data_IF_800427329167
#
_entry.id   IF_800427329167
#
_cell.length_a   1.000
_cell.length_b   1.000
_cell.length_c   1.000
_cell.angle_alpha   90.00
_cell.angle_beta   90.00
_cell.angle_gamma   90.00
#
_symmetry.space_group_name_H-M   'P 1'
#
loop_
_entity.id
_entity.type
_entity.pdbx_description
1 polymer ?
#
# COMPACT_ATOMS: atom_id res chain seq x y z
N UNK A 1 -7.17 4.65 -27.42
CA UNK A 1 -6.54 4.32 -25.92
C UNK A 1 -7.58 3.47 -24.53
N UNK A 2 -7.26 2.38 -24.18
CA UNK A 2 -8.53 1.78 -23.16
C UNK A 2 -8.00 2.59 -21.92
N UNK A 3 -8.54 3.31 -21.57
CA UNK A 3 -8.51 3.50 -19.74
C UNK A 3 -8.68 2.04 -19.56
N UNK A 4 -7.67 1.86 -18.66
CA UNK A 4 -7.47 0.87 -17.93
C UNK A 4 -8.00 1.37 -16.87
N UNK A 5 -9.32 1.36 -16.64
CA UNK A 5 -9.67 1.27 -15.28
C UNK A 5 -8.98 0.86 -13.89
N UNK A 6 -8.42 1.69 -13.18
CA UNK A 6 -7.83 1.09 -12.45
C UNK A 6 -8.21 0.09 -11.23
N UNK A 7 -8.60 -1.00 -11.87
CA UNK A 7 -8.40 -2.35 -10.65
C UNK A 7 -7.60 -2.01 -9.75
N UNK A 8 -7.61 -1.21 -8.55
CA UNK A 8 -6.26 -1.28 -7.32
C UNK A 8 -6.59 -2.57 -7.08
N UNK A 9 -5.09 -3.68 -7.30
CA UNK A 9 -4.74 -4.70 -6.99
C UNK A 9 -6.01 -5.13 -6.24
N UNK A 10 -6.74 -6.46 -6.76
CA UNK A 10 -7.75 -6.98 -6.19
C UNK A 10 -7.08 -7.32 -4.34
N UNK A 11 -7.94 -6.85 -3.66
CA UNK A 11 -7.39 -6.46 -2.01
C UNK A 11 -6.36 -5.11 -2.01
N UNK A 12 -6.51 -4.49 -2.37
CA UNK A 12 -5.77 -2.57 -1.76
C UNK A 12 -6.77 -2.55 -0.59
N UNK A 13 -6.20 -2.89 0.91
CA UNK A 13 -7.07 -2.40 2.16
C UNK A 13 -6.01 -1.70 2.89
N UNK A 14 -6.76 -0.81 4.35
CA UNK A 14 -6.22 -0.40 5.25
C UNK A 14 -5.56 0.43 4.81
N UNK A 15 -6.30 1.85 3.88
CA UNK A 15 -5.78 3.08 3.12
C UNK A 15 -5.01 3.84 4.22
N UNK A 16 -4.16 4.76 4.11
CA UNK A 16 -3.60 5.51 4.42
C UNK A 16 -3.24 6.86 4.18
N UNK A 17 -3.20 8.10 4.82
CA UNK A 17 -2.47 9.47 3.98
C UNK A 17 -1.51 9.54 4.87
N UNK A 18 -1.02 10.85 4.44
CA UNK A 18 -0.22 11.76 5.30
C UNK A 18 -1.68 12.35 6.52
N UNK A 19 -0.93 12.09 7.38
CA UNK A 19 -2.27 12.78 8.46
C UNK A 19 -2.73 14.42 8.60
N UNK A 20 -1.29 14.98 8.20
CA UNK A 20 -1.46 16.74 8.18
C UNK A 20 -2.34 16.88 6.95
N UNK A 21 -2.75 16.58 5.97
CA UNK A 21 -3.85 16.39 5.12
C UNK A 21 -5.31 15.72 5.48
N UNK A 22 -5.73 15.34 7.02
CA UNK A 22 -7.07 14.56 7.17
C UNK A 22 -7.79 15.93 7.05
N UNK A 23 -8.88 15.12 6.35
CA UNK A 23 -10.10 16.38 6.32
C UNK A 23 -10.24 17.52 5.22
N UNK A 24 -8.39 17.24 4.51
CA UNK A 24 -8.40 18.23 3.41
C UNK A 24 -8.05 17.13 2.21
N UNK A 25 -8.44 18.06 1.00
CA UNK A 25 -7.89 17.45 -0.69
C UNK A 25 -6.07 16.49 0.11
N UNK A 26 -6.36 15.31 -0.24
CA UNK A 26 -4.93 14.93 -0.69
C UNK A 26 -4.27 14.09 -2.09
N UNK A 27 -3.07 14.34 -2.15
CA UNK A 27 -2.60 13.31 -3.82
C UNK A 27 -2.80 11.84 -3.29
N UNK A 28 -2.12 11.32 -2.49
CA UNK A 28 -0.93 10.19 -2.29
C UNK A 28 -2.16 9.05 -1.17
N UNK A 29 -2.40 7.78 -1.56
CA UNK A 29 -3.00 7.08 -0.16
C UNK A 29 -2.16 5.58 -0.08
N UNK A 30 -1.68 5.03 0.43
CA UNK A 30 -1.11 4.46 1.00
C UNK A 30 -1.95 3.13 1.73
N UNK A 31 -1.72 2.17 0.83
CA UNK A 31 -2.29 0.85 1.40
C UNK A 31 -1.92 -0.57 1.44
N UNK A 32 -2.16 -1.77 1.87
CA UNK A 32 -1.29 -3.01 1.98
C UNK A 32 -2.03 -3.70 1.31
N UNK A 33 -1.57 -4.80 0.51
CA UNK A 33 -2.02 -6.11 -0.33
C UNK A 33 -2.29 -7.14 0.48
N UNK A 34 -3.54 -7.60 0.51
CA UNK A 34 -4.09 -8.70 1.15
C UNK A 34 -4.93 -9.76 0.36
N UNK A 35 -4.19 -9.88 -0.60
CA UNK A 35 -4.57 -10.77 -1.62
C UNK A 35 -3.61 -12.45 -1.26
N UNK A 36 -4.25 -12.93 -0.71
CA UNK A 36 -3.86 -14.42 -0.84
C UNK A 36 -3.99 -14.82 -2.45
N UNK A 37 -3.27 -14.77 -2.97
CA UNK A 37 -3.01 -15.48 -4.54
C UNK A 37 -1.52 -15.74 -4.52
N UNK A 38 -1.04 -16.98 -5.50
CA UNK A 38 -0.29 -17.34 -5.55
C UNK A 38 0.99 -16.75 -6.59
N UNK A 39 0.21 -15.79 -7.33
CA UNK A 39 1.25 -15.24 -8.26
C UNK A 39 1.05 -13.91 -7.68
N UNK A 40 1.33 -13.07 -6.56
CA UNK A 40 0.88 -11.89 -6.10
C UNK A 40 1.57 -11.62 -5.41
N UNK A 41 2.49 -10.94 -5.09
CA UNK A 41 3.17 -10.56 -4.09
C UNK A 41 3.21 -9.09 -3.88
N UNK A 42 2.40 -8.66 -4.38
CA UNK A 42 1.57 -7.11 -3.48
C UNK A 42 1.75 -7.10 -2.03
N UNK A 43 2.59 -6.25 -1.46
CA UNK A 43 3.05 -5.89 0.45
C UNK A 43 2.06 -4.47 0.16
N UNK A 44 2.93 -3.85 -0.78
CA UNK A 44 2.09 -2.22 -0.22
C UNK A 44 1.85 -1.38 -1.30
N UNK A 45 1.52 -0.46 -1.81
CA UNK A 45 0.95 0.42 -2.94
C UNK A 45 0.99 1.64 -2.35
N UNK A 46 1.43 2.87 -3.05
CA UNK A 46 1.22 3.84 -3.07
C UNK A 46 0.60 4.48 -4.08
N UNK A 47 -0.54 5.04 -4.13
CA UNK A 47 -1.10 5.69 -5.06
C UNK A 47 -1.18 7.18 -5.38
N UNK A 48 -0.69 7.78 -6.56
CA UNK A 48 -0.93 9.26 -7.02
C UNK A 48 -2.54 9.44 -7.58
N UNK A 49 -3.32 9.66 -6.73
CA UNK A 49 -4.85 9.46 -6.75
C UNK A 49 -5.05 10.71 -8.35
N UNK A 50 -4.14 11.66 -8.49
CA UNK A 50 -4.26 12.83 -9.82
C UNK A 50 -3.57 11.93 -11.04
N UNK A 51 -2.73 11.59 -11.16
CA UNK A 51 -1.80 10.74 -12.38
C UNK A 51 -2.33 9.85 -12.78
N UNK A 52 -3.00 8.67 -11.29
CA UNK A 52 -3.55 7.26 -11.11
C UNK A 52 -2.32 6.46 -11.64
N UNK A 53 -1.26 7.26 -11.50
CA UNK A 53 0.23 6.35 -11.20
C UNK A 53 0.24 5.54 -9.97
N UNK A 54 0.92 4.01 -9.86
CA UNK A 54 1.29 3.54 -8.85
C UNK A 54 2.54 3.08 -8.62
N UNK A 55 2.73 2.89 -7.32
CA UNK A 55 4.22 2.32 -6.97
C UNK A 55 4.03 0.91 -5.82
N UNK A 56 4.32 0.00 -6.34
CA UNK A 56 4.12 -1.08 -5.25
C UNK A 56 5.46 -1.73 -5.11
N UNK A 57 5.16 -1.75 -3.20
CA UNK A 57 6.37 -2.93 -2.79
C UNK A 57 6.05 -4.27 -2.64
N UNK A 58 6.41 -5.12 -3.37
CA UNK A 58 6.47 -6.52 -2.79
C UNK A 58 6.72 -6.89 -1.38
N UNK A 59 6.04 -8.13 -0.95
CA UNK A 59 6.47 -9.24 -0.06
C UNK A 59 7.49 -10.10 -0.44
N UNK A 60 8.15 -10.44 0.59
CA UNK A 60 9.69 -10.92 -0.23
C UNK A 60 9.31 -12.67 -0.85
N UNK A 61 7.85 -12.90 -0.20
CA UNK A 61 7.09 -14.71 -0.41
C UNK A 61 5.83 -14.69 -0.11
N UNK A 62 5.33 -15.69 -0.32
CA UNK A 62 3.78 -16.16 -0.28
C UNK A 62 3.37 -16.29 1.15
N UNK A 63 4.11 -16.35 2.23
CA UNK A 63 3.64 -16.33 3.59
C UNK A 63 3.84 -15.56 4.70
N UNK A 64 3.88 -14.11 3.64
CA UNK A 64 3.89 -13.02 4.23
C UNK A 64 2.76 -11.95 3.91
N UNK A 65 1.96 -11.20 5.03
CA UNK A 65 0.95 -10.50 4.55
C UNK A 65 1.44 -9.20 5.18
N UNK A 66 0.77 -7.86 4.46
CA UNK A 66 1.42 -7.01 5.47
C UNK A 66 0.30 -6.45 5.82
N UNK A 67 0.44 -6.24 6.92
CA UNK A 67 -0.88 -5.18 7.84
C UNK A 67 -0.68 -3.71 7.42
N UNK A 68 -1.46 -2.88 8.34
CA UNK A 68 -1.86 -1.53 8.21
C UNK A 68 -0.15 -0.86 8.19
N UNK A 69 -0.12 -0.11 7.12
CA UNK A 69 1.04 0.65 7.20
C UNK A 69 0.80 2.00 7.78
N UNK A 70 2.23 2.82 7.99
CA UNK A 70 1.89 4.09 8.95
C UNK A 70 3.14 5.12 8.69
N UNK A 71 2.18 6.17 7.77
CA UNK A 71 2.68 7.46 7.41
C UNK A 71 3.52 7.77 8.16
N UNK A 72 4.88 8.20 8.33
CA UNK A 72 5.57 8.83 8.86
C UNK A 72 5.88 10.56 8.29
N UNK A 73 5.81 11.98 8.31
CA UNK A 73 5.72 12.75 7.94
C UNK A 73 7.96 13.06 8.09
N UNK A 74 8.59 13.09 7.36
CA UNK A 74 9.68 14.19 7.35
C UNK A 74 9.37 15.46 8.12
N UNK A 75 10.06 15.77 9.34
CA UNK A 75 10.09 17.24 9.98
C UNK A 75 9.93 18.35 9.09
N UNK A 76 11.21 18.14 7.98
CA UNK A 76 11.05 19.27 7.42
C UNK A 76 10.58 19.05 6.01
N UNK A 77 9.94 18.07 5.94
CA UNK A 77 9.23 17.89 4.50
C UNK A 77 8.10 18.75 3.55
N UNK A 78 8.62 18.92 2.04
CA UNK A 78 7.60 20.07 2.25
C UNK A 78 6.54 19.38 1.15
N UNK A 79 6.98 18.17 0.41
CA UNK A 79 5.80 17.29 -0.57
C UNK A 79 4.94 16.94 0.38
N UNK A 80 3.47 16.13 0.16
CA UNK A 80 2.38 15.12 0.83
C UNK A 80 2.99 14.06 1.51
N UNK A 81 4.09 13.21 0.44
CA UNK A 81 4.77 12.10 0.00
C UNK A 81 6.58 12.19 0.70
N UNK A 82 6.83 13.72 1.01
CA UNK A 82 7.30 13.64 2.48
C UNK A 82 8.17 12.83 3.16
N UNK A 83 8.08 11.35 3.46
CA UNK A 83 8.28 11.03 4.39
C UNK A 83 8.70 9.54 4.46
N UNK A 84 8.35 8.44 5.09
CA UNK A 84 8.38 6.92 5.27
C UNK A 84 7.18 6.45 5.49
N UNK A 85 7.16 5.12 4.86
CA UNK A 85 6.35 4.45 5.18
C UNK A 85 6.92 2.82 6.14
N UNK A 86 6.31 3.08 7.66
CA UNK A 86 6.11 1.95 8.39
C UNK A 86 5.28 1.00 8.12
N UNK A 87 5.37 -0.57 8.05
CA UNK A 87 4.46 -1.49 8.01
C UNK A 87 4.93 -2.48 8.60
N UNK A 88 4.03 -3.06 9.48
CA UNK A 88 4.45 -4.44 9.80
C UNK A 88 4.20 -5.49 8.98
N UNK A 89 5.07 -6.54 8.95
CA UNK A 89 5.44 -8.00 7.77
C UNK A 89 4.38 -9.02 9.32
N UNK A 90 3.74 -9.89 8.49
CA UNK A 90 3.24 -10.99 9.67
C UNK A 90 3.46 -11.91 8.87
N UNK A 91 4.32 -12.63 9.22
CA UNK A 91 4.85 -14.21 8.75
C UNK A 91 3.78 -15.32 8.54
N UNK A 92 2.65 -16.31 8.12
CA UNK A 92 1.85 -17.04 8.32
C UNK A 92 2.66 -17.93 8.10
N UNK A 93 2.51 -18.74 8.91
CA UNK A 93 3.17 -20.62 8.37
C UNK A 93 2.01 -21.18 7.34
N UNK A 94 2.84 -21.83 6.58
CA UNK A 94 1.77 -22.60 5.57
C UNK A 94 0.93 -23.22 6.32
N UNK A 95 -0.47 -22.63 6.22
CA UNK A 95 -1.56 -23.21 6.66
C UNK A 95 -1.90 -24.62 6.36
N UNK A 96 -1.84 -25.62 6.84
CA UNK A 96 -1.12 -27.34 6.86
C UNK A 96 -2.06 -28.14 5.29
N UNK A 97 -1.64 -28.01 4.15
CA UNK A 97 -2.18 -28.37 3.12
C UNK A 97 -2.33 -30.40 3.83
N UNK A 98 -3.54 -30.28 4.15
CA UNK A 98 -4.33 -31.50 4.13
C UNK A 98 -4.26 -32.05 2.98
#
# INVERSE_FOLDING_TARGET
MKEKLIFLFSAFEFPRINFNYNLKPHRFIYGAGLQWNQNNLVGLTKVDVQTRKTITWNRDNLEQIAAEPIFVPKPDGQLEDDGRILKTKICMPPIFQE
#
